data_IF_078078966087
#
_entry.id   IF_078078966087
#
_cell.length_a   1.000
_cell.length_b   1.000
_cell.length_c   1.000
_cell.angle_alpha   90.00
_cell.angle_beta   90.00
_cell.angle_gamma   90.00
#
_symmetry.space_group_name_H-M   'P 1'
#
loop_
_entity.id
_entity.type
_entity.pdbx_description
1 polymer ?
#
# COMPACT_ATOMS: atom_id res chain seq x y z
N UNK A 1 29.90 25.01 -11.76
CA UNK A 1 29.21 24.08 -11.91
C UNK A 1 27.59 24.14 -12.65
N UNK A 2 27.48 23.67 -14.07
CA UNK A 2 26.65 24.05 -14.01
C UNK A 2 25.13 23.31 -13.86
N UNK A 3 24.07 23.69 -14.30
CA UNK A 3 22.51 22.71 -14.32
C UNK A 3 22.76 21.65 -15.59
N UNK A 4 22.12 20.52 -14.70
CA UNK A 4 22.24 19.05 -15.28
C UNK A 4 21.20 19.56 -16.67
N UNK A 5 20.13 20.07 -16.62
CA UNK A 5 19.37 20.34 -17.27
C UNK A 5 19.72 21.21 -18.56
N UNK A 6 20.11 22.26 -17.95
CA UNK A 6 20.53 23.70 -18.41
C UNK A 6 21.92 24.25 -18.60
N UNK A 7 22.72 23.46 -19.52
CA UNK A 7 24.19 23.10 -19.24
C UNK A 7 24.80 24.78 -19.59
N UNK A 8 24.21 26.01 -19.62
CA UNK A 8 24.38 27.31 -19.95
C UNK A 8 24.17 27.72 -18.62
N UNK A 9 23.29 27.39 -17.99
CA UNK A 9 23.09 28.05 -16.64
C UNK A 9 23.80 27.98 -15.58
N UNK A 10 23.56 28.60 -14.38
CA UNK A 10 24.82 28.23 -13.52
C UNK A 10 24.00 28.22 -12.31
N UNK A 11 24.27 26.30 -11.80
CA UNK A 11 23.78 25.84 -10.43
C UNK A 11 23.83 26.85 -9.11
N UNK A 12 22.22 26.68 -8.91
CA UNK A 12 22.23 27.68 -7.50
C UNK A 12 21.78 26.41 -6.26
N UNK A 13 21.36 25.20 -6.81
CA UNK A 13 21.26 24.43 -5.76
C UNK A 13 21.45 22.80 -6.26
N UNK A 14 21.55 21.71 -5.24
CA UNK A 14 21.66 20.46 -6.08
C UNK A 14 20.48 20.06 -5.65
N UNK A 15 20.23 18.15 -6.58
CA UNK A 15 19.27 17.65 -5.71
C UNK A 15 19.65 16.36 -4.76
N UNK A 16 18.89 16.60 -3.92
CA UNK A 16 19.08 15.72 -2.35
C UNK A 16 19.30 13.81 -3.27
N UNK A 17 18.83 13.34 -4.07
CA UNK A 17 19.14 12.26 -4.54
C UNK A 17 19.85 11.84 -5.60
N UNK A 18 20.56 12.58 -6.31
CA UNK A 18 21.58 12.69 -7.40
C UNK A 18 22.25 13.55 -7.07
N UNK A 19 23.02 14.56 -6.06
CA UNK A 19 23.62 15.22 -6.01
C UNK A 19 24.47 16.49 -7.54
N UNK A 20 23.78 16.24 -7.92
CA UNK A 20 23.38 17.27 -9.48
C UNK A 20 23.26 18.52 -9.47
N UNK A 21 23.47 19.87 -9.84
CA UNK A 21 23.63 20.66 -10.11
C UNK A 21 22.12 20.93 -10.59
N UNK A 22 21.46 22.06 -9.99
CA UNK A 22 19.99 22.58 -10.98
C UNK A 22 20.61 23.98 -10.51
N UNK A 23 20.15 24.84 -11.79
CA UNK A 23 19.37 26.44 -11.58
C UNK A 23 18.23 27.05 -11.12
N UNK A 24 18.18 28.23 -11.30
CA UNK A 24 17.07 28.41 -10.19
C UNK A 24 15.80 28.02 -10.49
N UNK A 25 15.62 28.02 -12.16
CA UNK A 25 13.93 27.64 -12.83
C UNK A 25 13.68 26.27 -11.76
N UNK A 26 15.01 25.15 -12.45
CA UNK A 26 14.92 23.90 -12.24
C UNK A 26 14.54 23.75 -10.54
N UNK A 27 15.12 24.39 -9.80
CA UNK A 27 15.21 24.40 -7.80
C UNK A 27 13.84 24.55 -7.65
N UNK A 28 13.23 25.96 -8.29
CA UNK A 28 12.07 26.65 -8.22
C UNK A 28 11.06 25.78 -8.65
N UNK A 29 11.09 24.73 -9.66
CA UNK A 29 9.78 24.13 -10.31
C UNK A 29 9.10 22.74 -9.28
N UNK A 30 9.86 22.64 -8.37
CA UNK A 30 9.34 21.60 -7.30
C UNK A 30 9.51 22.28 -5.72
N UNK A 31 8.00 22.03 -5.25
CA UNK A 31 8.52 22.22 -3.68
C UNK A 31 9.72 21.82 -3.19
N UNK A 32 10.53 20.74 -3.64
CA UNK A 32 12.32 20.61 -3.08
C UNK A 32 12.63 20.35 -4.34
N UNK A 33 13.56 21.20 -4.26
CA UNK A 33 15.02 20.97 -5.09
C UNK A 33 15.31 20.00 -5.72
N UNK A 34 14.67 19.24 -6.45
CA UNK A 34 14.80 17.84 -7.26
C UNK A 34 14.67 17.82 -8.58
N UNK A 35 15.68 17.54 -9.52
CA UNK A 35 16.11 17.03 -10.90
C UNK A 35 14.41 16.02 -11.35
N UNK A 36 13.84 16.62 -12.81
CA UNK A 36 12.48 16.18 -12.65
C UNK A 36 13.10 14.53 -12.98
N UNK A 37 14.37 13.81 -13.55
CA UNK A 37 14.38 12.34 -13.28
C UNK A 37 14.49 11.92 -11.87
N UNK A 38 14.62 12.19 -10.91
CA UNK A 38 14.68 11.84 -9.93
C UNK A 38 13.01 12.11 -9.17
N UNK A 39 12.56 13.31 -9.62
CA UNK A 39 10.80 13.20 -9.25
C UNK A 39 10.54 12.32 -9.97
N UNK A 40 10.48 11.86 -11.27
CA UNK A 40 9.40 11.00 -11.76
C UNK A 40 10.07 9.45 -11.33
N UNK A 41 11.36 8.97 -10.56
CA UNK A 41 11.79 7.66 -10.25
C UNK A 41 10.61 7.84 -8.88
N UNK A 42 11.07 9.05 -8.04
CA UNK A 42 10.32 8.90 -6.80
C UNK A 42 8.56 8.36 -7.01
N UNK A 43 7.95 9.33 -8.33
CA UNK A 43 6.40 8.94 -8.33
C UNK A 43 6.41 7.39 -8.73
N UNK A 44 7.35 7.09 -9.81
CA UNK A 44 6.96 5.74 -10.21
C UNK A 44 7.35 4.71 -9.35
N UNK A 45 8.50 4.77 -7.97
CA UNK A 45 8.17 4.40 -6.37
C UNK A 45 7.38 4.34 -5.91
N UNK A 46 6.66 5.69 -5.72
CA UNK A 46 4.92 5.56 -4.90
C UNK A 46 4.16 4.92 -5.65
N UNK A 47 3.59 5.07 -6.47
CA UNK A 47 3.02 3.93 -7.50
C UNK A 47 3.23 2.85 -7.80
N UNK A 48 4.44 1.71 -7.50
CA UNK A 48 4.69 0.97 -7.79
C UNK A 48 4.44 0.20 -6.16
N UNK A 49 4.52 1.18 -4.77
CA UNK A 49 4.45 0.99 -3.56
C UNK A 49 2.69 0.77 -2.92
N UNK A 50 2.25 1.39 -3.82
CA UNK A 50 0.72 1.55 -3.78
C UNK A 50 -0.31 0.21 -4.62
N UNK A 51 0.42 0.22 -6.21
CA UNK A 51 -0.16 -0.64 -6.61
C UNK A 51 0.28 -2.42 -5.88
N UNK A 52 1.65 -2.54 -5.66
CA UNK A 52 2.03 -3.78 -4.88
C UNK A 52 1.12 -4.08 -3.63
N UNK A 53 0.64 -2.83 -2.97
CA UNK A 53 -0.25 -3.36 -2.18
C UNK A 53 -1.87 -3.53 -2.55
N UNK A 54 -2.36 -2.94 -3.24
CA UNK A 54 -3.47 -3.34 -3.96
C UNK A 54 -3.56 -4.73 -3.95
N UNK A 55 -2.45 -5.05 -5.07
CA UNK A 55 -2.17 -6.37 -5.47
C UNK A 55 -2.50 -7.32 -4.43
N UNK A 56 -1.45 -7.19 -3.23
CA UNK A 56 -0.99 -7.85 -2.23
C UNK A 56 -2.35 -8.11 -1.40
N UNK A 57 -3.16 -7.05 -1.23
CA UNK A 57 -4.33 -6.99 -0.90
C UNK A 57 -5.50 -7.56 -1.62
N UNK A 58 -6.35 -7.71 -2.63
CA UNK A 58 -6.87 -8.56 -3.29
C UNK A 58 -6.48 -9.66 -3.56
N UNK A 59 -4.94 -9.80 -4.25
CA UNK A 59 -4.98 -11.07 -4.82
C UNK A 59 -4.46 -11.99 -3.26
N UNK A 60 -4.01 -11.87 -2.30
CA UNK A 60 -4.49 -13.29 -1.13
C UNK A 60 -5.91 -13.11 -0.58
N UNK A 61 -6.47 -12.03 -0.45
CA UNK A 61 -7.94 -11.76 -0.07
C UNK A 61 -8.84 -13.08 -0.99
N UNK A 62 -8.41 -12.84 -2.39
CA UNK A 62 -8.97 -13.85 -3.37
C UNK A 62 -8.96 -15.23 -3.35
N UNK A 63 -7.45 -15.39 -3.22
CA UNK A 63 -6.92 -17.13 -3.38
C UNK A 63 -7.13 -17.48 -1.90
N UNK A 64 -7.39 -17.02 -0.68
CA UNK A 64 -7.68 -17.36 0.37
C UNK A 64 -9.44 -17.42 0.58
N UNK A 65 -10.02 -16.48 0.05
CA UNK A 65 -11.22 -16.71 0.21
C UNK A 65 -12.10 -17.87 -0.91
N UNK A 66 -11.68 -18.06 -1.72
CA UNK A 66 -11.71 -18.96 -3.02
C UNK A 66 -11.78 -20.55 -2.59
N UNK A 67 -10.38 -20.43 -1.95
CA UNK A 67 -9.92 -21.86 -1.01
C UNK A 67 -10.90 -22.27 -0.18
N UNK A 68 -11.38 -21.00 1.26
CA UNK A 68 -12.32 -20.97 1.88
C UNK A 68 -13.96 -21.19 1.79
N UNK A 69 -14.28 -20.73 0.59
CA UNK A 69 -15.52 -20.97 -0.58
C UNK A 69 -15.69 -22.43 -0.87
N UNK A 70 -14.57 -22.47 -1.90
CA UNK A 70 -14.61 -24.23 -2.19
C UNK A 70 -14.59 -25.02 -0.48
N UNK A 71 -13.87 -25.36 -0.27
CA UNK A 71 -14.02 -25.80 1.24
C UNK A 71 -15.50 -26.09 2.26
N UNK A 72 -16.11 -25.16 2.00
CA UNK A 72 -17.33 -24.87 2.95
C UNK A 72 -18.52 -25.04 1.75
N UNK A 73 -18.57 -25.12 0.73
CA UNK A 73 -19.53 -25.12 -0.76
C UNK A 73 -19.11 -26.53 -0.96
N UNK A 74 -18.48 -27.47 -0.31
CA UNK A 74 -18.03 -29.01 -0.83
C UNK A 74 -19.32 -29.79 -0.60
N UNK A 75 -19.80 -30.34 -1.39
CA UNK A 75 -20.52 -31.01 -1.22
C UNK A 75 -22.29 -30.61 -1.30
N UNK A 76 -22.64 -29.17 -1.33
CA UNK A 76 -23.85 -28.82 -1.32
C UNK A 76 -24.26 -27.76 -2.46
N UNK A 77 -25.26 -28.28 -2.89
CA UNK A 77 -25.82 -27.23 -4.24
C UNK A 77 -26.79 -26.51 -3.77
N UNK A 78 -26.32 -25.40 -3.90
CA UNK A 78 -26.81 -23.96 -3.76
C UNK A 78 -27.43 -23.24 -5.01
N UNK A 79 -28.93 -22.57 -4.98
CA UNK A 79 -29.09 -21.66 -5.61
C UNK A 79 -27.64 -20.94 -6.22
N UNK A 80 -27.74 -20.14 -8.10
CA UNK A 80 -26.92 -19.49 -8.33
C UNK A 80 -26.23 -18.27 -6.79
N UNK A 81 -27.47 -17.46 -6.67
CA UNK A 81 -27.56 -16.49 -6.07
C UNK A 81 -26.27 -16.60 -4.63
N UNK A 82 -26.77 -17.75 -4.08
CA UNK A 82 -26.27 -18.54 -2.70
C UNK A 82 -24.86 -18.40 -3.09
N UNK A 83 -24.64 -19.04 -3.95
CA UNK A 83 -23.12 -19.60 -4.64
C UNK A 83 -22.29 -18.14 -4.83
N UNK A 84 -22.71 -17.33 -5.48
CA UNK A 84 -21.98 -16.02 -5.33
C UNK A 84 -21.85 -14.94 -4.03
N UNK A 85 -23.00 -15.36 -2.97
CA UNK A 85 -22.72 -14.85 -2.22
C UNK A 85 -21.46 -15.14 -1.35
N UNK A 86 -22.00 -16.68 -0.91
CA UNK A 86 -20.55 -17.34 -0.30
C UNK A 86 -19.22 -17.28 -1.15
N UNK A 87 -18.88 -17.02 -2.02
CA UNK A 87 -17.78 -16.32 -2.79
C UNK A 87 -17.36 -14.78 -2.12
N UNK A 88 -18.24 -14.19 -2.85
CA UNK A 88 -18.21 -12.79 -2.44
C UNK A 88 -17.62 -12.40 -0.50
N UNK A 89 -18.26 -12.88 0.42
CA UNK A 89 -18.25 -12.67 1.82
C UNK A 89 -16.91 -12.98 1.92
N UNK A 90 -16.08 -13.84 1.80
CA UNK A 90 -14.92 -14.43 2.33
C UNK A 90 -14.16 -13.70 1.92
N UNK A 91 -14.11 -13.33 0.22
CA UNK A 91 -12.98 -12.57 -0.11
C UNK A 91 -13.10 -11.20 0.12
N UNK A 92 -14.03 -10.89 0.31
CA UNK A 92 -14.13 -9.38 1.21
C UNK A 92 -13.30 -9.51 2.64
N UNK A 93 -13.91 -10.44 3.29
CA UNK A 93 -13.35 -10.57 5.31
C UNK A 93 -11.79 -10.88 4.91
N UNK A 94 -11.34 -12.04 3.64
CA UNK A 94 -10.20 -11.92 3.90
C UNK A 94 -8.71 -10.79 3.39
N UNK A 95 -9.31 -10.44 2.44
CA UNK A 95 -8.83 -9.07 1.77
C UNK A 95 -8.60 -7.97 2.67
N UNK A 96 -9.41 -8.16 4.06
CA UNK A 96 -9.41 -7.33 5.07
C UNK A 96 -8.03 -7.37 5.76
N UNK A 97 -7.57 -8.50 5.60
CA UNK A 97 -6.40 -8.98 6.36
C UNK A 97 -5.47 -8.11 6.48
N UNK A 98 -4.87 -7.72 4.97
CA UNK A 98 -3.61 -6.83 5.26
C UNK A 98 -3.33 -5.60 5.20
N UNK A 99 -4.98 -4.82 4.96
CA UNK A 99 -4.77 -3.77 5.51
C UNK A 99 -5.31 -3.35 7.28
N UNK A 100 -6.03 -4.35 7.65
CA UNK A 100 -5.97 -4.70 9.26
C UNK A 100 -4.44 -5.02 9.82
N UNK A 101 -3.76 -5.58 9.37
CA UNK A 101 -2.43 -5.84 9.82
C UNK A 101 -1.34 -4.85 9.70
N UNK A 102 -1.26 -4.32 8.63
CA UNK A 102 -0.69 -2.57 8.66
C UNK A 102 -1.03 -1.70 9.36
N UNK A 103 -2.85 -1.65 9.65
CA UNK A 103 -2.99 -0.36 10.74
C UNK A 103 -2.90 -0.65 12.11
N UNK A 104 -2.53 -2.66 12.58
CA UNK A 104 -2.68 -2.71 14.03
C UNK A 104 -0.72 -2.27 14.37
N UNK A 105 -0.08 -2.76 13.44
CA UNK A 105 1.53 -2.74 13.27
C UNK A 105 1.48 -1.02 13.42
N UNK A 106 0.95 -0.48 12.87
CA UNK A 106 1.22 0.93 13.07
C UNK A 106 0.76 1.51 14.30
N UNK A 107 0.25 1.44 15.11
CA UNK A 107 -0.52 1.75 16.15
C UNK A 107 0.08 0.97 17.61
N UNK A 108 0.32 -0.36 17.32
CA UNK A 108 1.08 -1.25 18.69
C UNK A 108 2.47 -1.25 17.92
N UNK A 109 3.08 -0.23 19.16
CA UNK A 109 4.57 -0.05 19.13
C UNK A 109 5.20 -1.65 19.59
N UNK A 110 6.17 -1.48 19.52
CA UNK A 110 7.46 -2.72 19.58
C UNK A 110 7.65 -3.04 21.25
N UNK A 111 6.78 -2.78 22.47
CA UNK A 111 7.01 -2.29 23.69
C UNK A 111 6.77 -3.96 24.28
N UNK A 112 6.49 -5.15 23.51
CA UNK A 112 6.49 -6.78 23.90
C UNK A 112 7.28 -7.21 23.43
N UNK A 113 8.93 -6.76 23.70
CA UNK A 113 10.28 -7.46 23.32
C UNK A 113 10.51 -8.43 24.67
N UNK A 114 10.15 -8.79 25.79
CA UNK A 114 10.18 -9.50 26.70
C UNK A 114 8.72 -10.56 27.20
N UNK A 115 8.25 -11.28 26.19
CA UNK A 115 7.53 -11.95 26.37
C UNK A 115 7.67 -13.73 26.35
N UNK A 116 7.03 -14.42 27.38
CA UNK A 116 7.66 -15.86 26.98
C UNK A 116 6.84 -16.26 25.83
N UNK A 117 7.61 -17.51 25.05
CA UNK A 117 7.43 -17.73 23.95
C UNK A 117 5.80 -18.37 23.95
N UNK A 118 4.81 -18.47 24.76
CA UNK A 118 3.78 -19.33 24.60
C UNK A 118 2.75 -17.36 24.63
N UNK A 119 3.47 -16.17 24.97
CA UNK A 119 3.07 -15.00 25.13
C UNK A 119 2.92 -14.13 23.79
N UNK A 120 3.81 -14.68 23.06
CA UNK A 120 4.14 -14.48 21.79
C UNK A 120 3.11 -15.12 20.35
N UNK A 121 2.47 -16.55 21.21
CA UNK A 121 1.65 -16.75 19.72
C UNK A 121 0.35 -16.40 20.52
N UNK A 122 -0.09 -16.11 21.57
CA UNK A 122 -1.55 -15.31 22.27
C UNK A 122 -1.60 -13.75 21.66
N UNK A 123 -0.18 -13.20 21.47
CA UNK A 123 0.06 -11.84 21.28
C UNK A 123 -0.56 -12.04 19.37
N UNK A 124 0.31 -13.22 19.07
CA UNK A 124 -0.38 -12.99 17.09
C UNK A 124 -1.39 -13.41 16.77
N UNK A 125 -1.92 -14.26 17.40
CA UNK A 125 -3.78 -14.64 17.50
C UNK A 125 -4.38 -13.55 17.72
N UNK A 126 -4.43 -12.54 18.92
CA UNK A 126 -5.28 -11.26 19.52
C UNK A 126 -4.73 -10.48 18.00
N UNK A 127 -3.84 -10.22 17.75
CA UNK A 127 -3.14 -9.46 16.82
C UNK A 127 -4.34 -9.99 15.39
N UNK A 128 -3.91 -10.70 15.58
CA UNK A 128 -4.83 -11.60 13.87
C UNK A 128 -6.13 -11.34 13.58
N UNK A 129 -6.85 -11.51 14.70
CA UNK A 129 -8.01 -10.97 15.00
C UNK A 129 -8.78 -9.62 14.96
N UNK A 130 -8.03 -8.91 15.52
CA UNK A 130 -7.92 -7.61 15.56
C UNK A 130 -7.21 -6.88 13.92
N UNK A 131 -6.31 -7.37 13.90
CA UNK A 131 -6.49 -7.31 12.20
C UNK A 131 -7.62 -7.30 11.38
N UNK A 132 -7.98 -8.72 11.21
CA UNK A 132 -9.27 -9.12 10.55
C UNK A 132 -10.68 -7.74 10.99
N UNK A 133 -10.89 -7.84 11.72
CA UNK A 133 -12.13 -6.97 12.55
C UNK A 133 -11.40 -5.03 11.90
N UNK A 134 -10.65 -4.91 12.06
CA UNK A 134 -10.08 -3.77 11.88
C UNK A 134 -9.64 -3.56 9.95
N UNK A 135 -9.42 -4.65 9.52
CA UNK A 135 -9.43 -4.54 8.46
C UNK A 135 -11.12 -4.40 7.63
N UNK A 136 -11.77 -4.94 7.96
CA UNK A 136 -13.12 -4.57 7.32
C UNK A 136 -13.35 -3.35 7.48
N UNK A 137 -12.98 -2.70 8.36
CA UNK A 137 -13.62 -1.45 8.18
C UNK A 137 -12.72 -0.50 7.26
N UNK A 138 -11.17 -1.06 7.05
CA UNK A 138 -10.00 0.25 7.03
C UNK A 138 -9.64 -0.56 5.29
N UNK A 139 -10.32 -1.37 5.12
CA UNK A 139 -9.98 -1.79 3.56
C UNK A 139 -11.14 -0.59 2.80
N UNK A 140 -11.91 -0.60 3.06
CA UNK A 140 -12.77 0.70 1.48
C UNK A 140 -11.97 2.27 2.11
N UNK A 141 -11.62 2.46 3.03
CA UNK A 141 -11.05 3.80 3.30
C UNK A 141 -9.61 3.67 2.90
N UNK A 142 -9.30 2.37 3.06
CA UNK A 142 -7.50 2.60 2.14
C UNK A 142 -7.41 2.53 0.94
N UNK A 143 -8.57 1.77 0.65
CA UNK A 143 -8.70 1.44 -1.06
C UNK A 143 -8.90 2.96 -1.90
N UNK A 144 -9.84 3.94 -1.25
CA UNK A 144 -10.16 5.27 -1.95
C UNK A 144 -9.09 5.93 -1.77
N UNK A 145 -8.33 6.08 -0.24
CA UNK A 145 -7.39 6.74 -0.51
C UNK A 145 -5.80 6.32 -1.24
N UNK A 146 -5.64 5.40 -1.82
CA UNK A 146 -5.00 4.52 -2.60
C UNK A 146 -5.40 4.64 -4.09
N UNK A 147 -6.17 5.07 -4.62
CA UNK A 147 -7.01 5.34 -5.72
C UNK A 147 -7.08 6.75 -5.72
N UNK A 148 -6.97 7.62 -5.23
CA UNK A 148 -6.87 9.21 -4.94
C UNK A 148 -5.91 9.46 -5.12
N UNK A 149 -4.76 9.15 -4.16
CA UNK A 149 -3.32 8.89 -4.83
C UNK A 149 -2.83 9.12 -5.52
N UNK A 150 -3.40 7.67 -6.16
CA UNK A 150 -2.73 7.03 -7.85
C UNK A 150 -3.45 8.15 -8.91
N UNK A 151 -4.60 9.13 -9.17
CA UNK A 151 -5.19 9.95 -9.41
C UNK A 151 -4.31 10.84 -9.54
N UNK A 152 -4.01 11.68 -7.92
CA UNK A 152 -3.01 12.85 -7.49
C UNK A 152 -1.59 12.69 -8.70
N UNK A 153 -0.90 11.34 -8.49
CA UNK A 153 0.10 11.22 -9.24
C UNK A 153 0.39 10.91 -10.83
N UNK A 154 -0.97 10.78 -11.43
CA UNK A 154 -1.10 10.67 -12.63
C UNK A 154 -1.00 12.10 -13.09
N UNK A 155 -1.82 13.02 -12.51
CA UNK A 155 -1.84 14.27 -13.02
C UNK A 155 -0.72 15.11 -12.61
N UNK A 156 0.36 14.73 -12.11
CA UNK A 156 1.61 15.41 -11.60
C UNK A 156 2.61 15.18 -13.19
N UNK A 157 2.50 13.91 -13.87
CA UNK A 157 2.81 13.57 -14.98
C UNK A 157 2.76 13.89 -15.99
N UNK A 158 2.26 15.50 -16.24
CA UNK A 158 2.13 16.40 -17.09
C UNK A 158 3.88 17.34 -17.11
#
# INVERSE_FOLDING_TARGET
MNCYEHSIQPAVAQCPDCGKGLCTECASAYSLPICNRCNKKRINAEKGGIIKELLLTYGVGILLGVLFARWTNAGHSYPIIYTIISYVIPIYIFSGIIPGWKTLTRITPAVFLFLPLIGWVLYFVIKFCLSICLGLIMLPIRTVRNIHRLITLQKIKV
#
